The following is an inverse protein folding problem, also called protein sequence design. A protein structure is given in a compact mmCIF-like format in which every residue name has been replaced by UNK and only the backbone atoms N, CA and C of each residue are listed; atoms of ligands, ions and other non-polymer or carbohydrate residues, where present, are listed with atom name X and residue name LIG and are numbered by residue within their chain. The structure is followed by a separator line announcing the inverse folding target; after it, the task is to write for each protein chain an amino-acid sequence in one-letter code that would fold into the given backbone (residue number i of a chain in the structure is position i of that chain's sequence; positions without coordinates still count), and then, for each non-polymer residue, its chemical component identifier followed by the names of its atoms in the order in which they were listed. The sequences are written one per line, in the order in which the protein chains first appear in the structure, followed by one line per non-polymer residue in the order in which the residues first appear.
data_IF_605717170217
#
_entry.id   IF_605717170217
#
_cell.length_a   1.000
_cell.length_b   1.000
_cell.length_c   1.000
_cell.angle_alpha   90.00
_cell.angle_beta   90.00
_cell.angle_gamma   90.00
#
_symmetry.space_group_name_H-M   'P 1'
#
loop_
_entity.id
_entity.type
_entity.pdbx_description
1 polymer ?
#
# COMPACT_ATOMS: atom_id res chain seq x y z
N UNK A 1 10.85 9.36 -15.73
CA UNK A 1 9.36 8.26 -14.69
C UNK A 1 10.34 7.45 -14.55
N UNK A 2 9.75 6.63 -13.11
CA UNK A 2 10.50 5.72 -12.13
C UNK A 2 9.66 4.75 -12.96
N UNK A 3 10.61 3.29 -12.91
CA UNK A 3 10.35 2.25 -13.42
C UNK A 3 9.56 1.19 -11.96
N UNK A 4 9.96 1.78 -11.85
CA UNK A 4 9.59 0.86 -9.93
C UNK A 4 8.21 1.20 -9.38
N UNK A 5 7.34 0.48 -8.86
CA UNK A 5 5.97 1.00 -7.56
C UNK A 5 6.78 0.90 -6.59
N UNK A 6 6.71 1.58 -5.73
CA UNK A 6 6.89 0.97 -3.91
C UNK A 6 5.45 1.14 -3.72
N UNK A 7 4.97 0.11 -2.44
CA UNK A 7 3.67 -0.25 -2.27
C UNK A 7 4.06 0.14 -0.41
N UNK A 8 3.19 0.39 -0.14
CA UNK A 8 2.52 -0.02 1.29
C UNK A 8 1.82 -1.10 1.66
N UNK A 9 2.59 -1.85 2.56
CA UNK A 9 1.26 -3.22 2.46
C UNK A 9 1.21 -3.77 4.15
N UNK A 10 -0.05 -4.20 4.14
CA UNK A 10 -0.46 -4.59 5.48
C UNK A 10 -0.04 -5.55 5.75
N UNK A 11 0.56 -6.64 6.92
CA UNK A 11 0.77 -8.09 6.80
C UNK A 11 -0.81 -8.33 7.31
N UNK A 12 -1.53 -7.99 8.43
CA UNK A 12 -2.60 -8.49 8.58
C UNK A 12 -3.53 -8.16 7.46
N UNK A 13 -3.31 -7.97 6.52
CA UNK A 13 -4.31 -7.91 5.55
C UNK A 13 -4.58 -9.34 4.85
N UNK A 14 -3.16 -10.20 5.04
CA UNK A 14 -3.27 -11.46 4.26
C UNK A 14 -3.57 -12.51 5.06
N UNK A 15 -4.12 -13.67 4.35
CA UNK A 15 -4.29 -15.07 5.27
C UNK A 15 -3.06 -15.69 5.40
N UNK A 16 -1.96 -15.43 4.17
CA UNK A 16 -0.67 -15.91 4.77
C UNK A 16 0.54 -14.84 4.74
N UNK A 17 0.91 -14.30 5.72
CA UNK A 17 1.83 -13.19 5.39
C UNK A 17 3.07 -13.42 5.37
N UNK A 18 3.54 -14.75 4.88
CA UNK A 18 4.61 -15.03 4.39
C UNK A 18 5.02 -14.44 2.76
N UNK A 19 3.50 -14.06 2.41
CA UNK A 19 3.52 -13.44 0.82
C UNK A 19 3.98 -12.77 0.47
N UNK A 20 4.89 -11.86 1.92
CA UNK A 20 5.27 -10.49 1.54
C UNK A 20 6.97 -10.58 1.63
N UNK A 21 7.05 -12.01 1.96
CA UNK A 21 8.69 -12.30 1.64
C UNK A 21 9.16 -12.18 0.68
N UNK A 22 8.43 -12.44 -0.50
CA UNK A 22 8.78 -12.19 -2.17
C UNK A 22 9.28 -10.94 -2.67
N UNK A 23 9.20 -10.09 -1.55
CA UNK A 23 9.63 -8.52 -2.06
C UNK A 23 10.60 -8.12 -1.69
N UNK A 24 11.30 -7.27 -2.32
CA UNK A 24 12.42 -6.17 -1.89
C UNK A 24 11.43 -5.21 -0.72
N UNK A 25 11.74 -5.23 0.43
CA UNK A 25 11.47 -4.31 1.61
C UNK A 25 12.71 -3.40 1.51
N UNK A 26 12.20 -2.34 1.62
CA UNK A 26 12.56 -0.50 2.10
C UNK A 26 12.63 -0.22 2.97
N UNK A 27 11.71 -0.43 3.85
CA UNK A 27 11.01 -0.05 5.47
C UNK A 27 9.94 -1.09 5.95
N UNK A 28 10.08 -1.44 7.39
CA UNK A 28 9.02 -1.78 7.90
C UNK A 28 8.31 -0.89 9.47
N UNK A 29 7.32 -0.90 9.62
CA UNK A 29 7.06 0.33 10.77
C UNK A 29 5.91 -0.87 11.69
N UNK A 30 6.00 -1.21 12.20
CA UNK A 30 5.45 -1.92 13.47
C UNK A 30 4.12 -0.40 14.37
N UNK A 31 2.88 -1.00 14.14
CA UNK A 31 2.06 -0.14 14.87
C UNK A 31 2.53 -0.31 16.35
N UNK A 32 2.18 0.99 17.31
CA UNK A 32 1.84 1.11 18.10
C UNK A 32 1.10 0.59 19.49
N UNK A 33 0.20 0.86 18.61
CA UNK A 33 -1.40 0.87 18.81
C UNK A 33 -2.29 -0.42 18.46
N UNK A 34 -1.54 -1.36 17.00
CA UNK A 34 -2.41 -2.37 16.55
C UNK A 34 -1.36 -3.21 16.31
N UNK A 35 -1.53 -4.71 16.39
CA UNK A 35 -1.13 -5.62 15.68
C UNK A 35 -0.54 -5.43 14.45
N UNK A 36 -0.50 -4.89 13.59
CA UNK A 36 0.26 -4.27 12.06
C UNK A 36 1.39 -4.19 12.07
N UNK A 37 2.22 -4.66 11.34
CA UNK A 37 3.11 -4.20 10.75
C UNK A 37 2.91 -3.58 8.91
N UNK A 38 3.47 -2.44 9.15
CA UNK A 38 3.52 -1.78 7.30
C UNK A 38 4.85 -2.25 6.94
N UNK A 39 4.64 -2.87 5.71
CA UNK A 39 5.84 -3.07 4.87
C UNK A 39 6.10 -2.38 3.62
N UNK A 40 6.99 -1.67 3.38
CA UNK A 40 7.00 -0.50 2.23
C UNK A 40 8.02 -1.71 1.63
N UNK A 41 7.18 -1.66 0.38
CA UNK A 41 7.82 -2.41 -1.05
C UNK A 41 8.22 -1.88 -2.28
N UNK A 42 8.91 -2.94 -3.03
CA UNK A 42 9.41 -2.49 -4.06
C UNK A 42 8.97 -3.05 -5.14
N UNK A 43 8.16 -2.74 -6.24
CA UNK A 43 7.81 -3.59 -7.38
C UNK A 43 7.93 -2.93 -8.86
N UNK A 44 8.57 -4.15 -9.41
CA UNK A 44 8.76 -3.24 -10.99
C UNK A 44 7.69 -3.41 -11.77
N UNK A 45 7.50 -2.01 -12.67
CA UNK A 45 6.45 -2.09 -13.22
C UNK A 45 6.19 -3.04 -14.41
N UNK A 46 6.65 -3.76 -14.63
CA UNK A 46 6.60 -4.82 -15.44
C UNK A 46 5.76 -5.65 -14.56
N UNK A 47 5.91 -5.50 -13.26
CA UNK A 47 5.48 -7.04 -12.66
C UNK A 47 3.87 -6.58 -11.94
N UNK A 48 4.06 -5.01 -12.11
CA UNK A 48 2.52 -4.59 -11.05
C UNK A 48 1.34 -5.29 -11.15
N UNK A 49 0.95 -5.34 -12.25
CA UNK A 49 -0.48 -6.07 -12.82
C UNK A 49 -0.67 -7.43 -11.90
N UNK A 50 0.74 -8.06 -12.08
CA UNK A 50 0.08 -9.57 -11.45
C UNK A 50 0.58 -9.32 -10.26
N UNK A 51 0.77 -8.64 -9.42
CA UNK A 51 0.97 -8.78 -8.12
C UNK A 51 -0.13 -7.69 -7.36
N UNK A 52 -1.11 -6.68 -8.22
CA UNK A 52 -2.09 -6.64 -8.15
C UNK A 52 -2.97 -7.62 -7.71
N UNK A 53 -3.24 -8.68 -8.74
CA UNK A 53 -4.40 -9.45 -8.64
C UNK A 53 -3.66 -10.46 -7.90
N UNK A 54 -2.28 -10.78 -7.33
CA UNK A 54 -1.93 -11.69 -6.73
C UNK A 54 -2.52 -11.30 -5.23
N UNK A 55 -2.53 -9.94 -4.84
CA UNK A 55 -3.08 -9.36 -3.77
C UNK A 55 -4.57 -9.27 -3.42
N UNK A 56 -5.66 -9.22 -4.83
CA UNK A 56 -6.92 -9.32 -4.61
C UNK A 56 -7.08 -10.97 -3.97
N UNK A 57 -6.60 -11.64 -4.80
CA UNK A 57 -6.47 -13.07 -4.63
C UNK A 57 -6.07 -13.61 -3.04
N UNK A 58 -5.37 -12.65 -2.43
CA UNK A 58 -4.34 -13.22 -1.00
C UNK A 58 -5.48 -12.35 0.14
N UNK A 59 -5.72 -11.16 -0.06
CA UNK A 59 -6.69 -10.67 0.85
C UNK A 59 -7.47 -11.58 2.13
N UNK A 60 -7.39 -11.04 3.25
CA UNK A 60 -8.33 -11.78 3.92
C UNK A 60 -9.42 -11.62 3.65
N UNK A 61 -10.57 -12.90 3.49
CA UNK A 61 -11.92 -12.41 3.20
C UNK A 61 -12.65 -11.73 4.17
N UNK A 62 -14.11 -10.90 4.15
CA UNK A 62 -14.87 -10.37 4.93
C UNK A 62 -13.86 -9.60 5.52
N UNK A 63 -12.81 -8.89 5.84
CA UNK A 63 -12.37 -7.83 5.92
C UNK A 63 -12.10 -6.40 5.41
N UNK A 64 -12.31 -5.18 5.82
CA UNK A 64 -12.10 -3.91 4.62
C UNK A 64 -10.45 -3.42 4.60
N UNK A 65 -9.39 -4.48 4.42
CA UNK A 65 -8.37 -4.25 4.42
C UNK A 65 -8.34 -3.40 2.98
N UNK A 66 -7.30 -2.33 2.46
CA UNK A 66 -6.68 -2.72 1.34
C UNK A 66 -5.20 -2.09 1.30
N UNK A 67 -4.48 -2.10 0.15
CA UNK A 67 -2.98 -1.60 0.25
C UNK A 67 -2.76 -0.42 -1.17
N UNK A 68 -1.18 -0.29 -0.95
CA UNK A 68 -1.61 0.53 -2.44
C UNK A 68 -0.20 0.70 -2.77
N UNK A 69 0.01 1.36 -4.08
CA UNK A 69 1.17 1.37 -4.57
C UNK A 69 1.13 3.18 -4.89
N UNK A 70 2.14 3.26 -5.08
CA UNK A 70 2.78 4.86 -5.84
C UNK A 70 3.97 4.90 -6.57
N UNK A 71 4.21 5.58 -7.62
CA UNK A 71 5.32 6.08 -8.24
C UNK A 71 4.86 7.55 -8.78
N UNK A 72 5.93 8.27 -9.13
CA UNK A 72 5.81 9.92 -9.63
C UNK A 72 4.72 10.44 -9.24
N UNK A 73 3.36 10.67 -10.13
CA UNK A 73 2.00 11.15 -10.14
C UNK A 73 0.86 9.96 -10.07
N UNK A 74 1.29 8.83 -10.12
CA UNK A 74 0.41 7.87 -9.90
C UNK A 74 0.14 6.89 -8.44
N UNK A 75 -1.36 6.70 -8.39
CA UNK A 75 -1.65 5.83 -6.81
C UNK A 75 -2.66 4.87 -7.01
N UNK A 76 -2.51 4.06 -6.64
CA UNK A 76 -3.09 2.72 -6.92
C UNK A 76 -3.74 2.32 -5.77
N UNK A 77 -4.76 2.05 -5.31
CA UNK A 77 -5.39 1.42 -4.24
C UNK A 77 -5.97 0.05 -4.47
N UNK A 78 -5.85 -0.76 -3.84
CA UNK A 78 -5.99 -2.16 -4.17
C UNK A 78 -6.86 -2.40 -3.31
N UNK A 79 -8.33 -2.61 -3.20
CA UNK A 79 -9.21 -3.44 -2.41
C UNK A 79 -9.61 -4.84 -2.97
N UNK A 80 -9.86 -5.78 -1.98
CA UNK A 80 -9.97 -7.15 -2.43
C UNK A 80 -10.92 -7.45 -3.42
N UNK A 81 -12.24 -6.59 -4.45
CA UNK A 81 -12.76 -6.81 -5.13
C UNK A 81 -12.84 -5.60 -5.98
N UNK A 82 -12.27 -4.47 -5.72
CA UNK A 82 -11.92 -3.47 -6.82
C UNK A 82 -10.54 -2.90 -6.75
N UNK A 83 -10.19 -1.98 -7.66
CA UNK A 83 -8.84 -1.27 -7.74
C UNK A 83 -8.86 0.42 -8.33
N UNK A 84 -8.59 0.97 -7.78
CA UNK A 84 -8.56 2.63 -8.38
C UNK A 84 -6.93 3.24 -8.67
N UNK A 85 -7.39 3.74 -10.25
CA UNK A 85 -6.39 4.02 -10.22
C UNK A 85 -6.43 5.77 -10.26
N UNK A 86 -5.45 6.19 -8.97
CA UNK A 86 -6.03 7.91 -8.98
C UNK A 86 -4.29 7.90 -8.95
N UNK A 87 -4.41 9.78 -8.50
CA UNK A 87 -3.19 10.28 -7.86
C UNK A 87 -3.04 10.94 -6.64
N UNK A 88 -1.71 11.35 -6.35
CA UNK A 88 -1.16 11.97 -5.16
C UNK A 88 -2.73 12.89 -4.55
N UNK A 89 -2.96 13.75 -5.79
CA UNK A 89 -4.41 14.73 -5.16
C UNK A 89 -5.49 14.12 -4.64
N UNK A 90 -5.37 14.95 -3.71
CA UNK A 90 -6.72 14.24 -3.06
C UNK A 90 -8.08 14.44 -3.44
N UNK A 91 -8.36 15.34 -4.75
CA UNK A 91 -9.26 16.45 -5.48
C UNK A 91 -9.56 14.68 -6.18
N UNK A 92 -8.56 13.54 -6.27
CA UNK A 92 -8.64 12.51 -7.41
C UNK A 92 -9.53 11.23 -6.35
N UNK A 93 -9.49 11.51 -5.14
CA UNK A 93 -9.64 10.48 -4.41
C UNK A 93 -11.11 10.35 -3.59
N UNK A 94 -12.47 11.05 -4.18
CA UNK A 94 -13.16 11.02 -4.38
C UNK A 94 -14.05 9.65 -4.59
N UNK A 95 -14.02 8.81 -5.07
CA UNK A 95 -14.87 7.25 -5.30
C UNK A 95 -13.63 6.84 -4.85
N UNK A 96 -12.79 6.64 -4.15
CA UNK A 96 -12.17 5.43 -3.80
C UNK A 96 -12.73 5.96 -2.06
N UNK A 97 -12.12 6.97 -1.88
CA UNK A 97 -13.08 7.28 -0.44
C UNK A 97 -14.24 6.62 0.28
N UNK A 98 -15.13 7.15 -1.02
CA UNK A 98 -16.59 6.66 -0.78
C UNK A 98 -16.44 5.20 -1.25
N UNK A 99 -15.98 4.49 -1.80
CA UNK A 99 -15.90 2.79 -1.89
C UNK A 99 -15.73 2.23 -0.77
N UNK A 100 -14.24 3.11 0.20
CA UNK A 100 -13.79 2.55 1.47
C UNK A 100 -14.96 2.40 2.64
N UNK A 101 -15.63 3.66 2.50
CA UNK A 101 -16.42 3.73 3.89
C UNK A 101 -17.79 2.90 3.41
N UNK A 102 -17.89 2.43 2.47
CA UNK A 102 -19.01 1.91 2.34
C UNK A 102 -18.76 0.20 2.84
N UNK A 103 -17.36 -0.11 3.03
CA UNK A 103 -16.82 -1.42 3.42
C UNK A 103 -16.72 -1.09 5.07
N UNK A 104 -16.89 -0.03 5.68
CA UNK A 104 -17.12 0.30 7.16
C UNK A 104 -15.66 0.94 7.68
N UNK A 105 -14.45 1.31 6.69
CA UNK A 105 -13.31 1.97 6.77
C UNK A 105 -13.06 3.59 7.35
N UNK A 106 -12.96 3.65 8.64
CA UNK A 106 -13.01 4.84 9.35
C UNK A 106 -12.07 5.62 8.20
N UNK A 107 -12.51 7.14 8.08
CA UNK A 107 -11.80 7.91 6.74
C UNK A 107 -10.79 8.75 7.70
N UNK A 108 -10.09 8.58 9.15
CA UNK A 108 -8.55 8.24 9.19
C UNK A 108 -7.78 7.19 8.95
N UNK A 109 -8.30 6.70 8.25
CA UNK A 109 -7.57 5.04 7.90
C UNK A 109 -7.72 5.32 6.10
N UNK A 110 -8.48 6.42 5.37
CA UNK A 110 -8.38 6.37 3.92
C UNK A 110 -7.69 7.96 3.62
N UNK A 111 -6.39 7.82 3.91
CA UNK A 111 -5.04 8.59 3.68
C UNK A 111 -4.09 8.33 2.38
N UNK A 112 -3.97 7.39 2.83
CA UNK A 112 -3.44 6.54 1.26
C UNK A 112 -1.94 7.37 1.55
N UNK A 113 -1.55 7.06 2.44
CA UNK A 113 0.01 7.65 2.31
C UNK A 113 1.21 6.37 2.85
N UNK A 114 2.60 6.11 2.73
CA UNK A 114 3.03 7.83 1.87
C UNK A 114 2.65 7.48 0.62
N UNK A 115 2.45 7.88 -0.64
CA UNK A 115 2.00 8.54 -1.76
C UNK A 115 2.96 8.89 -2.72
N UNK A 116 4.13 9.37 -2.55
CA UNK A 116 5.61 9.94 -2.93
C UNK A 116 7.02 9.26 -2.25
N UNK A 117 7.65 9.15 -3.05
CA UNK A 117 9.34 9.17 -2.47
C UNK A 117 9.82 9.95 -1.38
N UNK A 118 9.68 11.26 -1.75
CA UNK A 118 10.00 11.91 -0.99
C UNK A 118 9.38 11.70 0.52
N UNK A 119 8.21 11.31 0.43
CA UNK A 119 7.71 11.20 1.86
C UNK A 119 7.52 10.09 2.86
N UNK A 120 8.73 9.26 1.90
CA UNK A 120 8.67 8.21 2.84
C UNK A 120 9.40 7.86 4.34
N UNK A 121 10.45 8.66 3.92
CA UNK A 121 11.64 8.37 5.40
C UNK A 121 10.60 9.13 6.52
N UNK A 122 9.85 9.88 6.22
CA UNK A 122 9.01 10.84 7.46
C UNK A 122 7.87 9.98 7.53
N UNK A 123 7.18 9.63 7.16
CA UNK A 123 6.13 8.24 7.72
C UNK A 123 6.72 6.81 7.86
N UNK A 124 7.33 6.14 7.37
CA UNK A 124 8.22 5.65 8.54
C UNK A 124 9.12 5.37 9.08
N UNK A 125 10.01 6.78 9.39
CA UNK A 125 10.49 6.92 10.53
C UNK A 125 11.94 6.49 9.80
N UNK A 126 13.04 7.28 10.28
CA UNK A 126 14.17 7.08 9.80
C UNK A 126 14.78 5.88 10.14
N UNK A 127 14.35 5.53 11.04
CA UNK A 127 15.51 4.13 11.88
C UNK A 127 14.78 2.90 11.09
N UNK A 128 13.22 2.99 10.58
CA UNK A 128 13.12 1.91 9.40
C UNK A 128 13.31 1.87 8.76
N UNK A 129 13.73 2.82 7.74
CA UNK A 129 13.76 3.04 6.42
C UNK A 129 15.21 2.71 6.14
N UNK A 130 14.82 1.63 4.87
CA UNK A 130 16.52 1.27 4.43
C UNK A 130 16.37 1.61 2.81
N UNK A 131 17.17 2.57 2.90
CA UNK A 131 17.71 2.86 1.46
C UNK A 131 17.89 1.84 0.19
N UNK A 132 16.92 1.81 -0.78
CA UNK A 132 16.93 0.89 -1.70
C UNK A 132 17.93 0.95 -2.18
N UNK A 133 18.75 2.01 -2.77
CA UNK A 133 20.19 2.52 -3.14
C UNK A 133 21.01 1.85 -2.66
N UNK A 134 21.15 1.57 -1.01
CA UNK A 134 22.30 1.07 -0.88
C UNK A 134 22.43 -0.58 -0.87
#
# INVERSE_FOLDING_TARGET
MSKEYHGNLLDTSFSDPQYLDKFKVFAKKKSETNPWTLHGIIVPEDEIETVIQEIQAKLVPNEPYYNHFYRDNELIVVFKDKVFRITPDRSTWKDTVAYGQTLGIPNDQLVFEPNRFEGEQEYFGKEHYIDPKS
#
